data_IF_269795769706
#
_entry.id   IF_269795769706
#
_cell.length_a   1.000
_cell.length_b   1.000
_cell.length_c   1.000
_cell.angle_alpha   90.00
_cell.angle_beta   90.00
_cell.angle_gamma   90.00
#
_symmetry.space_group_name_H-M   'P 1'
#
loop_
_entity.id
_entity.type
_entity.pdbx_description
1 polymer ?
#
# COMPACT_ATOMS: atom_id res chain seq x y z
N UNK A 1 16.13 -21.87 43.60
CA UNK A 1 17.31 -22.23 42.20
C UNK A 1 16.67 -20.91 41.44
N UNK A 2 18.02 -20.52 41.18
CA UNK A 2 18.61 -19.19 40.76
C UNK A 2 18.23 -19.50 39.02
N UNK A 3 17.75 -18.80 38.22
CA UNK A 3 17.45 -19.06 36.86
C UNK A 3 18.19 -17.72 36.05
N UNK A 4 19.32 -16.97 36.14
CA UNK A 4 20.51 -15.82 35.52
C UNK A 4 19.59 -15.87 33.77
N UNK A 5 19.00 -15.14 33.70
CA UNK A 5 18.80 -14.70 32.23
C UNK A 5 20.31 -13.97 31.53
N UNK A 6 20.43 -14.79 30.18
CA UNK A 6 21.42 -14.17 29.90
C UNK A 6 21.01 -13.12 28.93
N UNK A 7 20.86 -11.69 29.29
CA UNK A 7 20.49 -10.79 28.29
C UNK A 7 21.58 -11.10 26.88
N UNK A 8 20.81 -10.75 25.36
CA UNK A 8 22.23 -10.53 24.60
C UNK A 8 22.12 -8.83 24.69
N UNK A 9 23.79 -9.07 24.32
CA UNK A 9 24.02 -7.61 24.46
C UNK A 9 24.09 -7.73 22.76
N UNK A 10 23.35 -6.18 22.59
CA UNK A 10 23.02 -5.84 21.11
C UNK A 10 24.32 -4.97 20.93
N UNK A 11 25.38 -6.08 19.80
CA UNK A 11 26.64 -5.34 19.42
C UNK A 11 26.32 -4.05 18.66
N UNK A 12 26.91 -3.18 18.91
CA UNK A 12 26.41 -2.07 18.23
C UNK A 12 28.18 -1.77 17.34
N UNK A 13 27.17 -1.95 16.34
CA UNK A 13 28.56 -1.69 14.89
C UNK A 13 28.65 -0.24 15.09
N UNK A 14 30.02 -0.03 15.02
CA UNK A 14 30.54 1.78 15.08
C UNK A 14 30.38 2.21 13.79
N UNK A 15 30.50 3.05 13.16
CA UNK A 15 30.13 3.94 11.86
C UNK A 15 31.20 3.74 11.27
N UNK A 16 32.43 3.32 11.74
CA UNK A 16 33.90 2.97 10.88
C UNK A 16 33.47 1.52 10.57
N UNK A 17 32.95 0.68 11.51
CA UNK A 17 33.06 -0.98 10.84
C UNK A 17 31.81 -0.91 9.68
N UNK A 18 30.93 -0.19 9.71
CA UNK A 18 29.60 -0.41 9.03
C UNK A 18 30.61 0.59 7.68
N UNK A 19 31.24 1.55 7.19
CA UNK A 19 31.96 2.00 6.21
C UNK A 19 33.01 1.28 5.72
N UNK A 20 33.67 0.03 6.56
CA UNK A 20 34.71 -0.58 6.21
C UNK A 20 33.97 -1.99 5.37
N UNK A 21 32.43 -2.38 6.07
CA UNK A 21 32.12 -3.22 4.96
C UNK A 21 31.58 -2.68 3.54
N UNK A 22 31.22 -1.56 4.06
CA UNK A 22 30.76 -0.96 2.96
C UNK A 22 32.16 -0.99 1.54
N UNK A 23 33.23 -0.57 1.77
CA UNK A 23 34.09 -0.15 0.90
C UNK A 23 34.73 -1.90 0.39
N UNK A 24 34.84 -2.93 1.85
CA UNK A 24 35.27 -4.61 1.11
C UNK A 24 34.12 -4.72 0.16
N UNK A 25 32.98 -4.50 0.43
CA UNK A 25 32.01 -5.01 -0.60
C UNK A 25 31.89 -4.90 -1.82
N UNK A 26 32.53 -3.95 -2.17
CA UNK A 26 32.71 -3.26 -3.59
C UNK A 26 34.08 -4.25 -4.69
N UNK A 27 34.49 -5.06 -4.23
CA UNK A 27 35.72 -5.20 -4.81
C UNK A 27 35.11 -7.02 -5.31
N UNK A 28 34.35 -6.84 -5.66
CA UNK A 28 33.80 -7.86 -6.29
C UNK A 28 31.98 -8.50 -6.88
N UNK A 29 31.60 -7.03 -6.79
CA UNK A 29 30.32 -7.43 -7.40
C UNK A 29 30.31 -7.27 -9.07
N UNK A 30 30.73 -8.82 -9.68
CA UNK A 30 30.53 -8.80 -11.18
C UNK A 30 28.85 -8.43 -11.34
N UNK A 31 28.91 -7.44 -11.54
CA UNK A 31 27.16 -7.08 -12.03
C UNK A 31 26.93 -8.10 -13.04
N UNK A 32 26.55 -9.19 -12.54
CA UNK A 32 25.75 -10.34 -12.81
C UNK A 32 24.00 -9.03 -13.77
N UNK A 33 24.26 -9.44 -14.97
CA UNK A 33 22.88 -8.73 -15.58
C UNK A 33 21.82 -9.01 -14.78
N UNK A 34 20.86 -7.97 -14.23
CA UNK A 34 19.63 -8.62 -13.67
C UNK A 34 18.89 -8.56 -14.26
N UNK A 35 19.14 -10.13 -15.06
CA UNK A 35 17.47 -10.84 -15.38
C UNK A 35 16.73 -11.14 -14.18
N UNK A 36 16.28 -9.71 -14.56
CA UNK A 36 14.53 -9.62 -13.41
C UNK A 36 14.12 -10.91 -12.93
N UNK A 37 14.10 -10.81 -11.73
CA UNK A 37 13.55 -12.42 -11.34
C UNK A 37 12.07 -12.52 -11.79
N UNK A 38 11.88 -13.45 -12.81
CA UNK A 38 10.62 -13.86 -13.17
C UNK A 38 10.52 -13.83 -11.59
N UNK A 39 9.22 -13.69 -10.78
CA UNK A 39 8.81 -14.76 -9.66
C UNK A 39 8.12 -15.85 -10.37
N UNK A 40 8.76 -17.05 -10.43
CA UNK A 40 8.09 -17.81 -10.83
C UNK A 40 7.16 -18.28 -9.84
N UNK A 41 5.92 -18.50 -10.62
CA UNK A 41 4.48 -19.06 -10.23
C UNK A 41 4.21 -20.23 -10.76
N UNK A 42 5.16 -21.49 -9.65
CA UNK A 42 4.78 -22.77 -9.89
C UNK A 42 4.11 -22.97 -10.42
N UNK A 43 4.77 -23.99 -11.53
CA UNK A 43 3.71 -24.28 -12.52
C UNK A 43 2.10 -25.12 -11.80
N UNK A 44 1.20 -25.07 -12.06
CA UNK A 44 -0.69 -25.38 -11.51
C UNK A 44 -0.72 -25.24 -10.11
N UNK A 45 -0.32 -24.14 -9.92
CA UNK A 45 -0.48 -23.42 -8.29
C UNK A 45 -1.28 -22.12 -8.73
N UNK A 46 -2.56 -22.30 -8.27
CA UNK A 46 -3.71 -21.11 -8.32
C UNK A 46 -3.06 -20.72 -7.54
N UNK A 47 -3.07 -18.87 -7.43
CA UNK A 47 -3.30 -18.30 -6.37
C UNK A 47 -4.36 -17.64 -5.75
N UNK A 48 -5.20 -17.78 -4.96
CA UNK A 48 -6.20 -17.39 -4.11
C UNK A 48 -5.97 -16.48 -3.07
N UNK A 49 -5.16 -16.18 -2.78
CA UNK A 49 -4.59 -15.26 -1.33
C UNK A 49 -4.72 -13.97 -1.81
N UNK A 50 -4.63 -13.60 -2.73
CA UNK A 50 -4.22 -12.33 -3.17
C UNK A 50 -5.38 -11.48 -4.06
N UNK A 51 -6.00 -11.04 -3.95
CA UNK A 51 -7.10 -10.13 -5.01
C UNK A 51 -6.22 -10.05 -6.53
N UNK A 52 -5.88 -10.64 -6.76
CA UNK A 52 -5.08 -10.18 -8.16
C UNK A 52 -5.50 -10.36 -9.71
N UNK A 53 -5.43 -9.69 -10.78
CA UNK A 53 -5.88 -9.54 -11.86
C UNK A 53 -5.05 -10.75 -12.80
N UNK A 54 -5.88 -12.14 -12.69
CA UNK A 54 -4.85 -13.55 -13.57
C UNK A 54 -4.36 -13.46 -14.59
N UNK A 55 -4.73 -12.16 -15.77
CA UNK A 55 -4.70 -11.99 -16.63
C UNK A 55 -3.63 -11.21 -17.11
N UNK A 56 -2.80 -10.17 -16.36
CA UNK A 56 -2.27 -9.98 -16.41
C UNK A 56 -2.64 -8.11 -17.18
N UNK A 57 -1.49 -7.56 -17.54
CA UNK A 57 -1.81 -6.35 -18.38
C UNK A 57 -1.92 -6.37 -19.47
N UNK A 58 -2.48 -6.04 -20.70
CA UNK A 58 -2.89 -6.09 -22.06
C UNK A 58 -1.16 -6.29 -22.64
N UNK A 59 -1.72 -6.72 -24.28
CA UNK A 59 -0.06 -6.73 -24.68
C UNK A 59 0.02 -5.05 -25.15
N UNK A 60 -0.60 -4.67 -25.28
CA UNK A 60 -0.52 -2.51 -25.50
C UNK A 60 -0.11 -2.35 -24.74
N UNK A 61 -0.50 -2.48 -22.88
CA UNK A 61 0.52 -1.90 -21.99
C UNK A 61 1.48 -2.28 -21.95
N UNK A 62 2.21 -3.76 -21.90
CA UNK A 62 3.22 -3.94 -22.02
C UNK A 62 4.31 -3.45 -22.95
N UNK A 63 3.81 -3.23 -24.12
CA UNK A 63 5.01 -2.76 -25.53
C UNK A 63 4.89 -1.06 -24.98
N UNK A 64 4.02 -0.64 -24.48
CA UNK A 64 4.27 1.11 -23.61
C UNK A 64 4.76 1.36 -23.17
N UNK A 65 5.35 0.14 -21.83
CA UNK A 65 5.85 0.23 -20.29
C UNK A 65 7.42 -0.17 -21.17
N UNK A 66 7.54 -1.28 -22.12
CA UNK A 66 8.74 -1.32 -22.31
C UNK A 66 9.30 -0.24 -22.87
N UNK A 67 8.77 1.11 -23.84
CA UNK A 67 9.36 1.98 -24.77
C UNK A 67 10.24 3.11 -23.30
N UNK A 68 8.87 2.58 -22.38
CA UNK A 68 9.74 3.91 -21.25
C UNK A 68 10.81 3.93 -20.28
N UNK A 69 11.01 2.29 -20.47
CA UNK A 69 11.59 1.58 -18.85
C UNK A 69 13.52 2.32 -19.13
N UNK A 70 13.75 2.89 -20.21
CA UNK A 70 14.93 3.51 -20.12
C UNK A 70 14.66 5.05 -19.36
N UNK A 71 13.38 5.62 -19.54
CA UNK A 71 13.53 7.05 -18.96
C UNK A 71 12.64 7.03 -17.14
N UNK A 72 12.83 5.34 -16.59
CA UNK A 72 11.98 5.71 -15.30
C UNK A 72 13.07 5.74 -14.15
N UNK A 73 14.54 6.48 -14.65
CA UNK A 73 15.14 6.84 -13.78
C UNK A 73 15.04 8.33 -13.56
N UNK A 74 14.53 9.13 -14.31
CA UNK A 74 13.65 10.22 -14.30
C UNK A 74 12.72 10.67 -13.14
N UNK A 75 12.50 12.09 -12.71
CA UNK A 75 10.80 12.29 -12.83
C UNK A 75 10.03 12.09 -13.95
N UNK A 76 8.42 12.39 -13.54
CA UNK A 76 7.28 11.82 -14.77
C UNK A 76 7.13 13.12 -15.60
N UNK A 77 7.80 14.37 -14.86
CA UNK A 77 6.86 15.52 -15.46
C UNK A 77 5.88 15.71 -15.99
N UNK A 78 5.55 16.57 -16.86
CA UNK A 78 3.59 16.41 -17.32
C UNK A 78 2.89 15.23 -17.43
N UNK A 79 3.51 14.08 -17.54
CA UNK A 79 2.84 12.84 -17.44
C UNK A 79 1.69 12.76 -16.95
N UNK A 80 2.20 13.17 -15.43
CA UNK A 80 0.70 13.15 -14.10
C UNK A 80 -0.30 13.69 -14.75
N UNK A 81 0.01 15.18 -15.19
CA UNK A 81 -0.90 15.86 -15.78
C UNK A 81 -1.52 15.41 -17.00
N UNK A 82 -1.48 14.47 -17.58
CA UNK A 82 -1.18 14.06 -19.46
C UNK A 82 -2.88 12.90 -18.40
N UNK A 83 -2.17 12.47 -17.76
CA UNK A 83 -2.59 11.24 -17.09
C UNK A 83 -4.37 11.55 -16.40
N UNK A 84 -4.24 12.45 -15.68
CA UNK A 84 -5.36 13.16 -15.17
C UNK A 84 -6.68 13.51 -15.75
N UNK A 85 -5.82 14.41 -16.99
CA UNK A 85 -6.57 14.90 -17.92
C UNK A 85 -7.36 14.14 -18.57
N UNK A 86 -6.74 12.75 -18.98
CA UNK A 86 -7.47 11.96 -19.57
C UNK A 86 -8.55 10.78 -18.81
N UNK A 87 -8.18 10.64 -17.42
CA UNK A 87 -9.41 10.23 -16.59
C UNK A 87 -10.56 11.52 -16.38
N UNK A 88 -9.92 12.88 -16.34
CA UNK A 88 -10.96 13.81 -16.54
C UNK A 88 -12.00 13.54 -17.63
N UNK A 89 -11.68 13.94 -19.07
CA UNK A 89 -12.10 14.23 -20.26
C UNK A 89 -12.91 12.42 -20.78
N UNK A 90 -12.59 11.00 -20.10
CA UNK A 90 -13.41 10.43 -19.63
C UNK A 90 -14.50 10.47 -18.52
N UNK A 91 -14.43 10.37 -17.80
CA UNK A 91 -15.42 10.53 -16.89
C UNK A 91 -16.14 11.63 -16.53
N UNK A 92 -16.23 12.40 -17.53
CA UNK A 92 -16.38 14.24 -16.84
C UNK A 92 -15.86 14.60 -15.33
N UNK A 93 -15.05 14.49 -14.88
CA UNK A 93 -14.25 15.16 -13.60
C UNK A 93 -13.92 16.06 -13.52
N UNK A 94 -14.12 17.05 -12.69
CA UNK A 94 -13.43 17.80 -12.44
C UNK A 94 -11.62 17.58 -12.14
N UNK A 95 -11.03 18.27 -12.09
CA UNK A 95 -9.37 18.48 -11.65
C UNK A 95 -9.40 17.99 -10.17
N UNK A 96 -9.99 18.38 -9.18
CA UNK A 96 -10.18 18.26 -7.66
C UNK A 96 -10.56 17.03 -7.58
N UNK A 97 -11.55 16.17 -8.51
CA UNK A 97 -11.96 15.14 -8.55
C UNK A 97 -10.86 14.27 -8.56
N UNK A 98 -9.91 14.35 -9.02
CA UNK A 98 -8.68 13.00 -9.59
C UNK A 98 -7.53 13.65 -9.11
N UNK A 99 -7.32 12.11 -8.54
CA UNK A 99 -6.18 11.67 -7.50
C UNK A 99 -5.12 10.58 -7.33
N UNK A 100 -3.76 10.81 -7.81
CA UNK A 100 -2.99 9.70 -8.32
C UNK A 100 -2.23 9.14 -7.24
N UNK A 101 -1.99 7.98 -7.31
CA UNK A 101 -1.72 7.51 -6.14
C UNK A 101 -0.82 5.91 -6.68
N UNK A 102 0.14 5.60 -6.02
CA UNK A 102 1.29 4.39 -5.86
C UNK A 102 -0.02 3.48 -5.48
N UNK A 103 -1.66 3.04 -6.24
CA UNK A 103 -1.98 2.14 -5.85
C UNK A 103 -2.88 2.57 -4.85
N UNK A 104 -4.34 1.80 -5.00
CA UNK A 104 -5.16 2.35 -4.06
C UNK A 104 -4.81 2.61 -2.34
N UNK A 105 -3.68 1.84 -1.66
CA UNK A 105 -3.59 1.74 -0.99
C UNK A 105 -3.01 3.34 -0.10
N UNK A 106 -2.26 3.41 -0.63
CA UNK A 106 -1.92 5.23 -0.84
C UNK A 106 -2.56 5.95 -0.91
N UNK A 107 -3.76 5.78 -1.40
CA UNK A 107 -4.78 6.81 -1.36
C UNK A 107 -5.66 6.61 0.06
N UNK A 108 -6.04 5.41 0.09
CA UNK A 108 -6.72 5.20 1.66
C UNK A 108 -5.50 5.39 2.53
N UNK A 109 -4.20 5.71 2.69
CA UNK A 109 -3.64 6.42 3.63
C UNK A 109 -3.78 7.63 4.14
N UNK A 110 -3.75 8.42 2.99
CA UNK A 110 -3.95 9.45 2.72
C UNK A 110 -5.39 10.23 3.09
N UNK A 111 -6.47 9.35 2.73
CA UNK A 111 -7.69 9.87 3.52
C UNK A 111 -7.92 9.73 4.90
N UNK A 112 -7.22 7.91 5.58
CA UNK A 112 -6.99 8.40 6.97
C UNK A 112 -6.16 8.98 7.90
N UNK A 113 -5.38 9.89 6.80
CA UNK A 113 -4.15 10.81 7.62
C UNK A 113 -5.09 12.16 7.51
N UNK A 114 -5.85 12.70 6.39
CA UNK A 114 -6.70 13.63 6.12
C UNK A 114 -7.72 13.88 6.94
N UNK A 115 -8.69 12.94 7.22
CA UNK A 115 -9.86 12.99 7.87
C UNK A 115 -9.33 11.83 8.76
N UNK A 116 -8.74 10.76 9.35
CA UNK A 116 -9.23 9.73 10.08
C UNK A 116 -8.69 10.73 11.71
N UNK A 117 -8.04 11.46 11.27
CA UNK A 117 -7.15 12.76 13.00
C UNK A 117 -8.33 13.87 13.67
N UNK A 118 -9.65 13.26 12.60
CA UNK A 118 -10.70 14.63 13.20
C UNK A 118 -11.74 14.29 13.87
N UNK A 119 -11.85 13.06 14.27
CA UNK A 119 -12.93 11.75 15.01
C UNK A 119 -12.27 10.36 14.77
N UNK A 120 -13.13 9.92 14.89
CA UNK A 120 -13.29 8.05 14.98
C UNK A 120 -13.63 8.23 13.56
N UNK A 121 -13.23 7.07 12.91
CA UNK A 121 -12.79 6.00 11.69
C UNK A 121 -14.27 5.11 11.52
N UNK A 122 -15.27 4.80 11.02
CA UNK A 122 -16.39 4.02 11.12
C UNK A 122 -15.75 2.94 10.04
N UNK A 123 -16.04 1.20 10.41
CA UNK A 123 -15.56 0.44 9.07
C UNK A 123 -16.11 -1.21 9.05
N UNK A 124 -16.78 -1.97 8.22
CA UNK A 124 -16.94 -3.33 8.53
C UNK A 124 -15.82 -3.68 9.53
N UNK A 125 -16.23 -4.78 10.08
CA UNK A 125 -15.41 -5.73 10.55
C UNK A 125 -14.60 -6.47 9.79
N UNK A 126 -15.02 -6.94 8.94
CA UNK A 126 -14.35 -7.92 7.99
C UNK A 126 -14.52 -6.80 6.62
N UNK A 127 -12.99 -6.49 6.44
CA UNK A 127 -12.75 -5.74 4.92
C UNK A 127 -11.37 -5.84 5.28
N UNK A 128 -10.90 -5.27 3.98
CA UNK A 128 -9.63 -4.66 3.68
C UNK A 128 -8.88 -4.10 4.67
N UNK A 129 -7.78 -4.29 5.52
CA UNK A 129 -7.69 -3.35 7.06
C UNK A 129 -6.51 -2.77 6.47
N UNK A 130 -5.69 -2.82 5.82
CA UNK A 130 -4.13 -2.23 6.11
C UNK A 130 -4.20 -0.71 6.50
N UNK A 131 -4.90 0.09 5.84
CA UNK A 131 -4.84 0.93 6.17
C UNK A 131 -5.57 1.91 7.51
N UNK A 132 -6.66 0.80 7.68
CA UNK A 132 -7.15 1.18 9.09
C UNK A 132 -6.24 0.53 9.83
N UNK A 133 -5.17 -0.42 10.43
CA UNK A 133 -4.63 -0.50 11.18
C UNK A 133 -3.07 0.00 11.06
N UNK A 134 -2.83 0.96 9.79
CA UNK A 134 -2.42 2.06 9.73
C UNK A 134 -2.83 3.21 10.59
N UNK A 135 -3.77 3.98 10.58
CA UNK A 135 -4.45 4.77 10.96
C UNK A 135 -4.42 4.42 12.89
N UNK A 136 -4.88 3.13 12.98
CA UNK A 136 -4.84 2.92 14.52
C UNK A 136 -3.65 2.81 14.80
N UNK A 137 -2.38 2.83 14.44
CA UNK A 137 -0.80 2.79 15.04
C UNK A 137 -0.05 4.63 15.08
N UNK A 138 -1.15 5.20 14.17
CA UNK A 138 -1.07 6.76 14.28
C UNK A 138 -2.14 7.62 15.56
N UNK A 139 -2.92 6.96 16.36
CA UNK A 139 -3.73 6.82 16.96
C UNK A 139 -5.05 7.13 16.78
N UNK A 140 -5.92 6.46 15.78
CA UNK A 140 -7.05 7.09 15.30
C UNK A 140 -7.57 6.27 15.75
N UNK A 141 -8.63 6.63 16.59
CA UNK A 141 -9.83 5.38 16.93
C UNK A 141 -10.77 5.01 15.35
N UNK A 142 -10.65 3.53 15.34
CA UNK A 142 -11.20 2.60 14.27
C UNK A 142 -12.57 1.64 15.17
N UNK A 143 -14.07 2.17 14.93
CA UNK A 143 -14.78 1.19 15.17
C UNK A 143 -15.45 0.55 14.56
N UNK A 144 -15.12 -0.91 14.27
CA UNK A 144 -15.57 -2.13 13.55
C UNK A 144 -16.96 -2.60 13.99
N UNK A 145 -17.99 -2.46 12.94
CA UNK A 145 -18.91 -2.84 12.68
C UNK A 145 -18.89 -4.41 12.39
N UNK A 146 -19.94 -5.34 13.25
CA UNK A 146 -19.85 -6.47 13.04
C UNK A 146 -20.99 -6.10 11.60
N UNK A 147 -20.70 -7.75 10.76
CA UNK A 147 -21.34 -8.10 10.08
C UNK A 147 -22.77 -8.62 10.11
N UNK A 148 -23.70 -8.32 9.71
CA UNK A 148 -24.86 -9.59 9.51
C UNK A 148 -24.40 -11.06 9.56
N UNK A 149 -25.46 -11.69 9.96
CA UNK A 149 -25.52 -13.51 9.93
C UNK A 149 -25.10 -14.03 8.77
N UNK A 150 -25.39 -13.44 7.30
CA UNK A 150 -25.33 -13.57 5.98
C UNK A 150 -23.89 -13.16 5.40
N UNK A 151 -23.16 -12.48 6.32
CA UNK A 151 -21.50 -11.65 5.89
C UNK A 151 -22.00 -10.45 5.51
N UNK A 152 -23.35 -10.11 5.19
CA UNK A 152 -23.28 -8.69 4.46
C UNK A 152 -22.88 -7.82 5.54
N UNK A 153 -22.67 -6.39 4.61
CA UNK A 153 -22.06 -5.03 5.59
C UNK A 153 -23.54 -4.55 5.95
N UNK A 154 -23.88 -4.38 7.55
CA UNK A 154 -24.53 -3.90 8.02
C UNK A 154 -24.75 -2.38 7.96
N UNK A 155 -25.37 -1.39 6.69
CA UNK A 155 -25.40 -0.52 6.54
C UNK A 155 -26.42 0.07 7.28
N UNK A 156 -27.34 -0.35 8.14
CA UNK A 156 -28.37 0.13 9.07
C UNK A 156 -27.31 0.08 10.30
N UNK A 157 -26.45 -0.86 10.54
CA UNK A 157 -26.13 -0.72 12.38
C UNK A 157 -24.60 0.40 12.04
N UNK A 158 -23.70 0.70 10.66
CA UNK A 158 -23.36 1.49 10.07
C UNK A 158 -23.87 2.97 10.30
N UNK A 159 -24.69 3.26 9.87
CA UNK A 159 -25.99 4.34 9.94
C UNK A 159 -26.48 4.76 11.27
N UNK A 160 -26.19 3.97 12.45
CA UNK A 160 -27.26 4.07 13.81
C UNK A 160 -25.60 4.75 14.52
N UNK A 161 -24.41 4.04 13.91
CA UNK A 161 -23.09 4.30 14.85
C UNK A 161 -22.27 5.59 14.23
N UNK A 162 -23.20 6.29 13.54
CA UNK A 162 -22.46 7.46 13.05
C UNK A 162 -23.13 9.13 13.66
N UNK A 163 -22.30 10.14 14.44
CA UNK A 163 -22.61 10.66 15.04
C UNK A 163 -21.61 11.88 15.03
N UNK A 164 -21.76 12.67 15.48
CA UNK A 164 -20.67 13.91 15.70
C UNK A 164 -19.40 13.74 15.64
N UNK A 165 -18.95 12.75 16.68
CA UNK A 165 -17.12 12.13 16.52
C UNK A 165 -16.89 11.54 15.64
N UNK A 166 -18.07 11.18 14.49
CA UNK A 166 -17.21 10.10 13.35
C UNK A 166 -16.59 11.14 11.98
N UNK A 167 -15.73 11.21 11.66
CA UNK A 167 -14.75 12.02 10.72
C UNK A 167 -14.84 11.19 9.08
N UNK A 168 -14.83 9.77 9.75
CA UNK A 168 -14.41 9.19 8.12
C UNK A 168 -15.97 7.59 8.14
N UNK A 169 -16.24 7.61 7.05
CA UNK A 169 -16.78 5.75 7.33
C UNK A 169 -16.35 5.37 6.16
N UNK A 170 -15.65 4.11 6.02
CA UNK A 170 -14.73 3.55 5.12
C UNK A 170 -16.07 2.10 4.98
N UNK A 171 -16.40 2.16 3.44
CA UNK A 171 -17.22 1.00 2.83
C UNK A 171 -16.65 0.07 1.52
N UNK A 172 -16.03 -1.10 2.06
CA UNK A 172 -15.47 -2.08 0.82
C UNK A 172 -15.74 -3.61 1.23
#
# INVERSE_FOLDING_TARGET
>A
ALLSGRMHEASSFSRRQILHSLVMGTAGLAVSPLTGGQVEIPSGQIRLNFNENPYGPSPKALAEVAKILPMTAYYPGEIENDLISLFMNRHSLDRDQVFLASGSNEGLQAAMMAFGKRGKVISPALTYSDHLIFAEKLGVEVQRITLREDMAIDLEAIARAVDNSVSLVYLC
#
